data_IF_089129509703
#
_entry.id   IF_089129509703
#
_cell.length_a   1.000
_cell.length_b   1.000
_cell.length_c   1.000
_cell.angle_alpha   90.00
_cell.angle_beta   90.00
_cell.angle_gamma   90.00
#
_symmetry.space_group_name_H-M   'P 1'
#
loop_
_entity.id
_entity.type
_entity.pdbx_description
1 polymer ?
#
# COMPACT_ATOMS: atom_id res chain seq x y z
N UNK A 1 -26.32 19.04 -0.47
CA UNK A 1 -26.05 18.14 -1.09
C UNK A 1 -26.05 16.76 -0.89
N UNK A 2 -27.20 15.85 -1.61
CA UNK A 2 -27.00 15.09 -1.39
C UNK A 2 -26.34 13.68 -1.53
N UNK A 3 -25.75 13.63 -0.58
CA UNK A 3 -24.89 12.38 -0.49
C UNK A 3 -25.60 11.47 -1.07
N UNK A 4 -24.42 11.00 -2.31
CA UNK A 4 -24.90 9.83 -3.08
C UNK A 4 -24.40 8.26 -2.30
N UNK A 5 -25.38 7.78 -1.19
CA UNK A 5 -24.95 6.58 -0.65
C UNK A 5 -24.42 5.52 -1.63
N UNK A 6 -23.58 5.43 -2.21
CA UNK A 6 -22.66 4.08 -2.95
C UNK A 6 -22.65 3.11 -1.86
N UNK A 7 -23.13 1.92 -1.87
CA UNK A 7 -22.70 0.58 -1.23
C UNK A 7 -21.62 0.25 -1.46
N UNK A 8 -20.92 0.99 -2.60
CA UNK A 8 -19.78 0.34 -2.70
C UNK A 8 -18.78 -0.21 -1.88
N UNK A 9 -18.02 -1.46 -1.36
CA UNK A 9 -17.30 -1.49 -0.60
C UNK A 9 -16.30 -1.54 -1.03
N UNK A 10 -14.89 -0.67 -0.35
CA UNK A 10 -13.49 -0.69 -0.87
C UNK A 10 -13.14 -2.02 -1.36
N UNK A 11 -12.32 -1.75 -2.85
CA UNK A 11 -12.05 -3.20 -3.50
C UNK A 11 -11.08 -3.99 -2.09
N UNK A 12 -11.24 -5.12 -1.72
CA UNK A 12 -10.44 -6.22 -1.06
C UNK A 12 -8.94 -5.68 -1.53
N UNK A 13 -7.82 -4.71 -1.21
CA UNK A 13 -6.63 -4.32 -1.58
C UNK A 13 -6.11 -3.90 0.14
N UNK A 14 -5.14 -3.93 0.24
CA UNK A 14 -3.83 -3.52 1.09
C UNK A 14 -3.10 -2.29 0.36
N UNK A 15 -2.78 -1.43 1.15
CA UNK A 15 -2.06 -1.03 0.69
C UNK A 15 -0.59 -0.16 1.71
N UNK A 16 0.47 -0.26 1.25
CA UNK A 16 1.84 0.17 1.58
C UNK A 16 2.21 1.03 1.15
N UNK A 17 1.94 2.42 2.10
CA UNK A 17 2.04 3.63 1.55
C UNK A 17 3.60 4.65 2.26
N UNK A 18 4.43 5.28 1.66
CA UNK A 18 5.27 6.26 2.32
C UNK A 18 4.91 7.67 1.94
N UNK A 19 4.78 8.48 2.97
CA UNK A 19 4.09 10.09 3.54
C UNK A 19 5.87 10.36 3.47
N UNK A 20 6.14 11.34 2.51
CA UNK A 20 7.77 12.15 2.98
C UNK A 20 6.92 13.76 3.02
N UNK A 21 7.90 14.52 4.34
CA UNK A 21 7.68 15.25 4.51
C UNK A 21 8.14 16.86 3.44
N UNK A 22 7.38 17.66 3.72
CA UNK A 22 7.61 18.80 2.42
C UNK A 22 8.79 19.55 2.07
N UNK A 23 10.01 19.06 3.26
CA UNK A 23 11.12 18.97 2.78
C UNK A 23 12.37 18.31 1.77
N UNK A 24 11.41 17.00 1.31
CA UNK A 24 12.05 15.86 0.58
C UNK A 24 11.71 16.38 -0.81
N UNK A 25 10.65 17.25 -1.12
CA UNK A 25 10.55 17.87 -2.54
C UNK A 25 11.46 18.56 -2.91
N UNK A 26 11.28 19.11 -4.29
CA UNK A 26 12.11 20.04 -4.87
C UNK A 26 11.23 21.36 -4.83
N UNK A 27 11.79 22.61 -4.77
CA UNK A 27 11.00 23.69 -4.82
C UNK A 27 9.91 23.85 -4.77
N UNK A 28 10.15 23.68 -6.43
CA UNK A 28 8.29 23.67 -7.55
C UNK A 28 7.63 23.04 -7.00
N UNK A 29 7.73 21.45 -6.22
CA UNK A 29 6.88 20.65 -6.15
C UNK A 29 6.72 20.47 -4.69
N UNK A 30 7.56 21.39 -3.96
CA UNK A 30 7.24 21.88 -2.39
C UNK A 30 6.52 22.68 -2.22
N UNK A 31 6.57 23.90 -3.16
CA UNK A 31 5.34 24.73 -2.94
C UNK A 31 3.77 24.48 -3.57
N UNK A 32 4.12 23.59 -5.12
CA UNK A 32 2.60 22.89 -5.28
C UNK A 32 2.13 21.99 -3.72
N UNK A 33 2.69 21.61 -3.54
CA UNK A 33 2.36 20.23 -2.15
C UNK A 33 2.06 20.80 -0.97
N UNK A 34 2.79 22.36 -0.41
CA UNK A 34 2.31 23.25 0.09
C UNK A 34 1.04 24.07 0.35
N UNK A 35 0.81 24.62 -1.31
CA UNK A 35 -0.33 24.97 -1.89
C UNK A 35 -1.69 24.11 -1.43
N UNK A 36 -1.27 22.65 -2.27
CA UNK A 36 -2.46 21.64 -1.87
C UNK A 36 -2.99 21.17 -0.79
N UNK A 37 -2.28 21.34 0.54
CA UNK A 37 -2.49 20.99 1.67
C UNK A 37 -2.80 22.48 2.32
N UNK A 38 -2.36 23.47 2.06
CA UNK A 38 -3.76 24.44 2.65
C UNK A 38 -4.99 24.66 2.56
N UNK A 39 -4.93 23.91 0.91
CA UNK A 39 -6.61 24.17 0.38
C UNK A 39 -7.27 22.77 0.93
N UNK A 40 -6.82 21.72 1.11
CA UNK A 40 -7.58 20.53 0.50
C UNK A 40 -7.48 20.41 2.62
N UNK A 41 -6.80 20.41 3.26
CA UNK A 41 -6.60 20.04 4.85
C UNK A 41 -5.81 18.68 4.83
N UNK A 42 -5.52 18.30 6.19
CA UNK A 42 -4.60 16.85 6.33
C UNK A 42 -6.10 16.27 6.47
N UNK A 43 -5.83 14.68 5.98
CA UNK A 43 -6.66 13.91 5.65
C UNK A 43 -6.17 13.25 7.47
N UNK A 44 -5.71 13.60 8.04
CA UNK A 44 -5.53 13.11 9.44
C UNK A 44 -4.02 13.95 10.27
N UNK A 45 -4.42 14.20 11.45
CA UNK A 45 -3.96 14.83 12.24
C UNK A 45 -3.14 14.42 13.59
N UNK A 46 -3.82 13.22 13.69
CA UNK A 46 -3.69 12.20 15.08
C UNK A 46 -2.60 10.83 14.41
N UNK A 47 -2.05 10.18 14.75
CA UNK A 47 -0.77 9.25 14.74
C UNK A 47 -1.71 7.55 14.69
N UNK A 48 -3.18 7.56 15.34
CA UNK A 48 -4.19 7.15 15.49
C UNK A 48 -5.55 7.30 14.23
N UNK A 49 -5.07 8.43 13.97
CA UNK A 49 -6.52 9.03 12.95
C UNK A 49 -6.45 7.95 11.74
N UNK A 50 -7.46 7.27 11.12
CA UNK A 50 -7.15 6.60 9.77
C UNK A 50 -6.94 7.70 8.62
N UNK A 51 -6.81 7.58 7.39
CA UNK A 51 -6.82 8.37 6.12
C UNK A 51 -7.78 7.57 5.18
N UNK A 52 -8.54 6.48 5.48
CA UNK A 52 -9.56 5.44 4.74
C UNK A 52 -10.59 6.64 4.46
N UNK A 53 -11.46 7.69 5.10
CA UNK A 53 -12.06 8.27 4.24
C UNK A 53 -11.40 9.05 2.86
N UNK A 54 -10.08 9.64 3.12
CA UNK A 54 -9.30 10.04 1.75
C UNK A 54 -9.01 8.89 0.74
N UNK A 55 -8.62 7.41 1.11
CA UNK A 55 -8.76 6.69 0.06
C UNK A 55 -9.97 5.69 -0.21
N UNK A 56 -11.16 6.31 0.09
CA UNK A 56 -12.11 5.80 -0.40
C UNK A 56 -12.96 6.47 -1.15
N UNK A 57 -12.30 8.05 -1.32
CA UNK A 57 -12.58 9.27 -1.84
C UNK A 57 -12.32 9.15 -3.50
N UNK A 58 -10.65 8.90 -3.04
CA UNK A 58 -10.00 8.17 -4.04
C UNK A 58 -10.24 7.28 -5.24
N UNK A 59 -10.55 6.67 -4.83
CA UNK A 59 -11.46 4.90 -5.12
C UNK A 59 -12.84 5.41 -5.85
N UNK A 60 -13.59 5.90 -5.06
CA UNK A 60 -14.79 6.32 -5.61
C UNK A 60 -14.74 7.32 -7.12
N UNK A 61 -13.37 8.62 -7.10
CA UNK A 61 -13.27 9.45 -7.91
C UNK A 61 -12.81 8.35 -9.35
N UNK A 62 -12.28 7.14 -9.35
CA UNK A 62 -12.01 6.04 -10.12
C UNK A 62 -12.64 5.40 -10.08
N UNK A 63 -14.06 5.28 -9.81
CA UNK A 63 -14.96 4.15 -10.52
C UNK A 63 -15.85 5.08 -11.16
N UNK A 64 -15.65 6.26 -10.64
CA UNK A 64 -16.42 7.04 -11.46
C UNK A 64 -16.04 7.26 -13.09
N UNK A 65 -15.13 7.76 -13.25
CA UNK A 65 -13.99 8.03 -14.39
C UNK A 65 -14.53 6.55 -15.26
N UNK A 66 -14.43 5.49 -14.60
CA UNK A 66 -15.07 3.95 -15.41
C UNK A 66 -16.32 4.27 -15.89
N UNK A 67 -17.01 5.01 -15.05
CA UNK A 67 -18.82 4.62 -15.79
C UNK A 67 -18.83 6.16 -16.07
N UNK A 68 -17.72 6.89 -16.97
CA UNK A 68 -18.07 8.39 -17.78
C UNK A 68 -18.41 7.84 -19.08
N UNK A 69 -19.17 8.39 -19.95
CA UNK A 69 -19.42 8.38 -20.81
C UNK A 69 -18.44 7.66 -22.22
N UNK A 70 -17.01 8.69 -21.92
CA UNK A 70 -15.96 8.20 -22.53
C UNK A 70 -15.04 7.30 -21.75
N UNK A 71 -15.41 6.09 -21.29
CA UNK A 71 -14.36 5.83 -20.49
C UNK A 71 -12.95 5.79 -20.93
N UNK A 72 -11.81 6.05 -19.96
CA UNK A 72 -10.26 5.78 -20.13
C UNK A 72 -9.84 4.47 -19.67
N UNK A 73 -9.76 3.89 -20.54
CA UNK A 73 -8.62 2.93 -19.71
C UNK A 73 -7.47 3.00 -18.81
N UNK A 74 -6.63 4.12 -18.70
CA UNK A 74 -6.05 4.39 -18.31
C UNK A 74 -5.53 5.86 -18.02
N UNK A 75 -5.39 6.72 -17.01
CA UNK A 75 -4.88 8.24 -17.10
C UNK A 75 -3.93 8.59 -17.83
N UNK A 76 -4.18 9.75 -18.76
CA UNK A 76 -3.14 10.64 -19.25
C UNK A 76 -2.15 11.28 -19.03
N UNK A 77 -2.83 11.60 -17.55
CA UNK A 77 -2.01 12.44 -16.83
C UNK A 77 -1.74 12.36 -15.23
N UNK A 78 -0.62 12.12 -14.60
CA UNK A 78 -0.44 11.89 -13.71
C UNK A 78 -1.78 13.08 -12.55
N UNK A 79 -1.91 12.66 -11.31
CA UNK A 79 -2.59 12.92 -10.54
C UNK A 79 -2.49 14.02 -9.63
N UNK A 80 -3.13 15.51 -9.64
CA UNK A 80 -2.32 16.14 -8.57
C UNK A 80 -2.65 16.24 -7.02
N UNK A 81 -3.33 14.77 -6.69
CA UNK A 81 -4.20 14.90 -5.52
C UNK A 81 -3.00 13.31 -4.21
N UNK A 82 -2.99 14.17 -4.02
CA UNK A 82 -2.27 13.10 -2.18
C UNK A 82 -2.95 13.27 -1.36
N UNK A 83 -2.43 12.05 -0.02
CA UNK A 83 -2.49 11.82 0.89
C UNK A 83 -1.89 13.03 1.54
N UNK A 84 -2.61 13.46 2.88
CA UNK A 84 -1.69 14.60 3.47
C UNK A 84 -2.03 14.18 5.10
N UNK A 85 -0.52 14.10 5.93
CA UNK A 85 -0.69 13.71 7.51
C UNK A 85 -0.35 14.86 7.77
N UNK A 86 -0.66 15.42 8.89
CA UNK A 86 0.27 16.44 10.26
C UNK A 86 0.44 15.46 11.35
N UNK A 87 1.49 15.46 11.61
CA UNK A 87 2.20 15.03 12.81
C UNK A 87 3.34 15.79 13.35
N UNK A 88 2.94 16.22 14.87
CA UNK A 88 3.57 17.35 15.61
C UNK A 88 4.09 18.64 14.58
N UNK A 89 2.98 19.22 13.89
CA UNK A 89 3.41 20.11 13.15
C UNK A 89 4.00 20.15 11.98
N UNK A 90 4.64 18.77 11.39
CA UNK A 90 5.44 18.32 9.94
C UNK A 90 4.11 17.76 9.31
N UNK A 91 4.10 18.74 8.27
CA UNK A 91 3.34 18.34 6.97
C UNK A 91 3.90 16.78 5.97
N UNK A 92 3.35 16.01 6.02
CA UNK A 92 3.90 14.51 5.53
C UNK A 92 2.88 14.21 3.83
N UNK A 93 3.03 14.05 2.87
CA UNK A 93 2.31 13.95 1.38
C UNK A 93 2.71 12.38 1.24
N UNK A 94 2.04 12.21 0.85
CA UNK A 94 1.75 10.68 -0.17
C UNK A 94 0.84 10.92 -1.30
N UNK A 95 1.55 11.12 -2.37
CA UNK A 95 0.96 11.39 -3.65
C UNK A 95 0.27 10.00 -4.61
N UNK A 96 -0.68 10.18 -4.76
CA UNK A 96 -1.52 9.19 -5.07
C UNK A 96 -0.99 8.39 -6.03
N UNK A 97 -0.19 9.11 -7.14
CA UNK A 97 0.61 8.96 -8.33
C UNK A 97 -0.29 7.88 -9.33
N UNK A 98 -1.44 7.79 -9.26
CA UNK A 98 -2.18 7.15 -9.96
C UNK A 98 -2.18 6.15 -11.28
N UNK A 99 -1.15 7.73 -12.12
CA UNK A 99 -1.20 7.07 -13.47
C UNK A 99 0.04 6.32 -13.14
N UNK A 100 1.04 6.12 -12.44
CA UNK A 100 2.08 4.99 -12.64
C UNK A 100 1.55 3.92 -12.29
N UNK A 101 0.83 3.56 -11.02
CA UNK A 101 -0.01 3.22 -10.34
C UNK A 101 -0.47 2.11 -11.31
N UNK A 102 -1.34 3.15 -11.90
CA UNK A 102 -2.22 2.52 -13.28
C UNK A 102 -1.52 1.70 -14.54
N UNK A 103 -0.26 1.96 -14.75
CA UNK A 103 0.87 1.02 -15.44
C UNK A 103 1.23 -0.21 -14.42
N UNK A 104 1.38 -0.17 -13.38
CA UNK A 104 1.87 -1.43 -12.74
C UNK A 104 0.71 -2.19 -12.54
N UNK A 105 -0.45 -1.54 -12.08
CA UNK A 105 -1.55 -2.64 -12.01
C UNK A 105 -1.89 -2.76 -13.79
N UNK A 106 -1.85 -2.52 -14.81
CA UNK A 106 -1.65 -3.06 -16.05
C UNK A 106 -0.62 -4.70 -16.38
N UNK A 107 0.32 -4.18 -15.79
CA UNK A 107 1.30 -5.44 -15.95
C UNK A 107 0.79 -6.67 -15.05
N UNK A 108 0.55 -6.52 -13.44
CA UNK A 108 -0.01 -7.08 -12.94
C UNK A 108 -1.59 -8.28 -13.44
N UNK A 109 -1.78 -7.58 -14.26
CA UNK A 109 -2.90 -7.82 -14.52
C UNK A 109 -2.93 -8.90 -16.26
N UNK A 110 -1.98 -8.35 -16.87
CA UNK A 110 -1.52 -8.97 -17.97
C UNK A 110 -1.01 -10.53 -17.65
N UNK A 111 -0.46 -10.54 -16.43
CA UNK A 111 -0.33 -12.06 -15.57
C UNK A 111 -0.90 -12.89 -14.73
N UNK A 112 -2.35 -12.11 -14.69
CA UNK A 112 -3.54 -12.94 -13.82
C UNK A 112 -4.34 -13.24 -14.71
N UNK A 113 -4.88 -12.56 -15.90
CA UNK A 113 -6.10 -12.80 -16.59
C UNK A 113 -5.89 -13.37 -18.17
N UNK A 114 -6.67 -14.74 -18.09
CA UNK A 114 -6.80 -15.27 -19.52
C UNK A 114 -6.70 -14.22 -20.92
N UNK A 115 -5.56 -14.28 -21.43
CA UNK A 115 -5.46 -13.62 -22.95
C UNK A 115 -6.96 -13.16 -23.41
N UNK A 116 -7.73 -14.09 -23.77
CA UNK A 116 -8.80 -13.61 -23.97
C UNK A 116 -9.91 -12.34 -23.28
N UNK A 117 -9.72 -12.75 -22.20
CA UNK A 117 -10.50 -11.45 -20.97
C UNK A 117 -9.47 -10.44 -20.90
N UNK A 118 -8.34 -10.51 -20.71
CA UNK A 118 -7.46 -9.53 -21.35
C UNK A 118 -7.54 -8.42 -22.35
N UNK A 119 -7.45 -9.34 -23.42
CA UNK A 119 -8.37 -8.46 -25.17
C UNK A 119 -9.45 -7.48 -25.07
N UNK A 120 -10.22 -8.46 -24.39
CA UNK A 120 -11.96 -7.62 -24.63
C UNK A 120 -11.80 -6.44 -23.31
N UNK A 121 -10.79 -6.99 -22.26
CA UNK A 121 -10.89 -5.27 -20.99
C UNK A 121 -10.00 -4.18 -21.47
N UNK A 122 -8.88 -4.90 -21.73
CA UNK A 122 -7.84 -3.90 -22.26
C UNK A 122 -7.37 -3.90 -23.42
N UNK A 123 -7.78 -3.83 -24.83
CA UNK A 123 -7.13 -4.15 -26.03
C UNK A 123 -5.60 -4.17 -26.03
N UNK A 124 -4.83 -4.85 -27.08
CA UNK A 124 -3.58 -4.88 -27.27
C UNK A 124 -3.03 -3.22 -27.58
N UNK A 125 -3.80 -2.64 -28.40
CA UNK A 125 -3.01 -1.47 -28.86
C UNK A 125 -3.35 -0.42 -28.08
N UNK A 126 -4.17 -0.75 -27.20
CA UNK A 126 -3.99 0.17 -25.73
C UNK A 126 -3.08 -0.06 -24.74
N UNK A 127 -2.02 -1.43 -24.34
CA UNK A 127 -1.49 -1.83 -23.54
C UNK A 127 -0.25 -1.30 -24.57
N UNK A 128 -0.09 -1.62 -25.52
CA UNK A 128 1.01 -0.84 -26.44
C UNK A 128 1.14 0.56 -26.35
N UNK A 129 0.11 0.86 -27.20
CA UNK A 129 0.11 2.86 -26.24
C UNK A 129 0.64 2.92 -24.90
N UNK A 130 0.29 2.33 -23.86
CA UNK A 130 0.50 2.38 -23.07
C UNK A 130 1.77 2.16 -22.35
N UNK A 131 2.56 1.36 -22.58
CA UNK A 131 3.33 0.71 -22.63
C UNK A 131 4.91 1.89 -23.01
N UNK A 132 4.51 2.02 -24.21
CA UNK A 132 5.51 3.16 -24.56
C UNK A 132 4.98 4.74 -24.02
N UNK A 133 4.02 4.89 -23.63
CA UNK A 133 4.07 5.94 -22.99
C UNK A 133 4.78 6.08 -21.48
N UNK A 134 5.09 5.23 -21.02
CA UNK A 134 5.38 4.57 -19.86
C UNK A 134 6.38 4.72 -19.88
N UNK A 135 7.33 4.12 -20.86
CA UNK A 135 8.93 4.18 -21.11
C UNK A 135 9.56 5.52 -21.73
N UNK A 136 8.28 6.39 -22.38
CA UNK A 136 8.69 7.52 -22.80
C UNK A 136 9.00 8.52 -21.58
N UNK A 137 7.73 8.37 -20.22
CA UNK A 137 7.57 8.83 -19.09
C UNK A 137 8.37 8.78 -18.41
N UNK A 138 8.86 7.48 -18.18
CA UNK A 138 10.06 7.65 -17.37
C UNK A 138 11.72 7.91 -17.26
N UNK A 139 11.63 7.86 -18.78
CA UNK A 139 13.05 8.40 -19.84
C UNK A 139 13.14 9.89 -19.10
N UNK A 140 11.92 9.96 -18.63
CA UNK A 140 12.02 11.57 -18.79
C UNK A 140 12.14 12.17 -16.85
N UNK A 141 11.77 10.87 -16.37
CA UNK A 141 11.64 11.41 -15.38
C UNK A 141 11.95 9.77 -14.55
N UNK A 142 13.54 9.49 -14.59
CA UNK A 142 14.66 8.48 -14.07
C UNK A 142 14.07 7.78 -12.46
N UNK A 143 13.96 9.35 -11.56
CA UNK A 143 13.85 8.77 -10.33
C UNK A 143 12.51 9.01 -9.72
N UNK A 144 11.18 8.54 -10.44
CA UNK A 144 10.17 8.09 -10.37
C UNK A 144 9.92 6.96 -9.55
N UNK A 145 9.53 6.97 -8.49
CA UNK A 145 9.24 5.47 -7.43
C UNK A 145 7.56 5.82 -7.29
N UNK A 146 6.78 4.64 -7.04
CA UNK A 146 5.60 4.69 -6.57
C UNK A 146 5.70 4.79 -4.96
N UNK A 147 4.62 5.79 -4.57
CA UNK A 147 4.59 5.92 -3.11
C UNK A 147 3.97 4.61 -2.44
N UNK A 148 3.27 4.32 -2.89
CA UNK A 148 2.05 3.40 -2.95
C UNK A 148 1.67 1.72 -2.91
N UNK A 149 2.58 0.94 -2.37
CA UNK A 149 2.09 -0.55 -3.11
C UNK A 149 0.94 -0.75 -2.48
N UNK A 150 0.59 -1.40 -3.64
CA UNK A 150 -1.00 -2.17 -3.44
C UNK A 150 -1.01 -3.88 -4.21
N UNK A 151 -1.72 -4.45 -3.04
CA UNK A 151 -1.96 -5.77 -3.44
C UNK A 151 -3.22 -6.24 -2.99
N UNK A 152 -3.92 -7.15 -3.20
CA UNK A 152 -5.55 -7.28 -3.60
C UNK A 152 -5.22 -8.72 -2.93
N UNK A 153 -6.54 -8.60 -2.33
CA UNK A 153 -7.02 -10.23 -1.38
C UNK A 153 -5.98 -10.80 0.31
N UNK A 154 -5.01 -10.06 0.29
CA UNK A 154 -4.01 -10.39 1.08
C UNK A 154 -3.03 -8.90 0.96
N UNK A 155 -2.21 -9.23 2.07
CA UNK A 155 -1.38 -8.41 2.74
C UNK A 155 -0.22 -9.32 2.83
N UNK A 156 1.20 -8.90 1.90
CA UNK A 156 2.17 -9.88 1.88
C UNK A 156 2.66 -9.57 3.07
N UNK A 157 3.36 -10.89 3.49
CA UNK A 157 4.02 -11.30 4.48
C UNK A 157 5.81 -9.89 4.58
N UNK A 158 5.76 -9.77 3.55
CA UNK A 158 7.24 -8.74 3.66
C UNK A 158 6.50 -7.39 4.42
N UNK A 159 5.47 -7.08 4.23
CA UNK A 159 4.89 -6.30 4.56
C UNK A 159 4.76 -5.92 5.76
N UNK A 160 4.74 -6.56 6.92
CA UNK A 160 4.58 -6.02 7.89
C UNK A 160 6.23 -6.22 8.57
N UNK A 161 7.06 -6.41 8.48
CA UNK A 161 8.56 -6.46 8.94
C UNK A 161 8.60 -5.03 9.32
N UNK A 162 8.37 -3.85 8.55
CA UNK A 162 8.84 -2.38 8.68
C UNK A 162 7.87 -2.38 10.22
N UNK A 163 6.98 -2.84 10.70
CA UNK A 163 6.13 -2.67 11.81
C UNK A 163 6.47 -3.61 13.02
N UNK A 164 6.06 -3.14 14.03
CA UNK A 164 6.46 -3.45 15.49
C UNK A 164 4.71 -3.39 15.99
N UNK A 165 4.33 -3.84 17.06
CA UNK A 165 3.02 -4.16 17.86
C UNK A 165 2.71 -2.84 18.29
N UNK A 166 3.69 -1.97 18.19
CA UNK A 166 2.96 -0.37 19.24
C UNK A 166 3.00 0.07 17.99
N UNK A 167 2.98 0.03 16.84
CA UNK A 167 2.53 0.44 15.59
C UNK A 167 1.53 0.48 15.05
N UNK A 168 0.52 -0.01 16.05
CA UNK A 168 -1.02 -0.80 15.76
C UNK A 168 -1.91 -0.26 15.70
N UNK A 169 -2.83 0.99 15.11
CA UNK A 169 -3.79 1.33 14.82
C UNK A 169 -5.30 0.54 14.37
N UNK A 170 -6.04 0.57 15.69
CA UNK A 170 -7.40 -0.63 15.29
C UNK A 170 -8.57 0.46 15.42
N UNK A 171 -9.37 0.63 15.09
CA UNK A 171 -10.34 1.50 15.07
C UNK A 171 -11.72 0.83 14.89
N UNK A 172 -12.39 0.32 16.07
CA UNK A 172 -13.88 -0.64 15.51
C UNK A 172 -14.97 0.03 14.45
N UNK A 173 -15.63 -0.81 14.09
CA UNK A 173 -16.75 0.12 13.45
C UNK A 173 -17.63 0.55 14.02
N UNK A 174 -17.53 2.23 13.75
CA UNK A 174 -19.02 2.56 14.15
C UNK A 174 -20.30 2.67 13.89
N UNK A 175 -20.93 3.68 13.43
CA UNK A 175 -21.78 3.97 12.86
C UNK A 175 -22.15 4.04 11.17
N UNK A 176 -23.22 3.87 10.47
CA UNK A 176 -23.15 3.58 9.08
C UNK A 176 -22.10 4.25 8.16
N UNK A 177 -21.61 5.68 8.75
CA UNK A 177 -20.68 5.96 7.95
C UNK A 177 -19.33 5.57 7.98
N UNK A 178 -18.71 5.14 9.44
CA UNK A 178 -17.61 5.15 9.96
C UNK A 178 -17.10 3.26 9.58
N UNK A 179 -17.18 3.01 8.65
CA UNK A 179 -16.23 1.62 8.96
C UNK A 179 -15.03 1.22 10.16
N UNK A 180 -14.93 -0.30 10.05
CA UNK A 180 -13.94 -0.60 10.94
C UNK A 180 -12.07 -0.03 10.05
N UNK A 181 -10.97 0.44 10.55
CA UNK A 181 -9.90 0.54 9.97
C UNK A 181 -8.80 -0.98 10.81
N UNK A 182 -7.89 -1.00 10.63
CA UNK A 182 -6.70 -1.64 10.80
C UNK A 182 -5.83 -1.03 10.11
N UNK A 183 -4.31 -0.38 10.75
CA UNK A 183 -3.16 0.31 10.00
C UNK A 183 -2.40 0.22 10.63
N UNK A 184 -1.05 0.14 10.50
CA UNK A 184 0.34 0.84 11.36
C UNK A 184 0.82 1.76 10.64
N UNK A 185 1.26 2.58 11.77
CA UNK A 185 1.82 3.92 11.04
C UNK A 185 3.60 3.83 11.58
N UNK A 186 4.45 3.85 11.10
CA UNK A 186 5.89 3.84 11.78
C UNK A 186 6.77 4.78 10.98
N UNK A 187 7.42 5.37 11.93
CA UNK A 187 9.06 6.42 10.73
C UNK A 187 9.39 5.76 10.28
N UNK A 188 9.76 5.94 9.31
CA UNK A 188 11.12 5.46 7.72
C UNK A 188 12.30 4.77 8.88
N UNK A 189 12.85 5.63 9.53
CA UNK A 189 14.15 5.47 10.23
C UNK A 189 13.77 3.69 10.77
N UNK A 190 12.69 3.56 11.48
CA UNK A 190 12.32 2.44 12.56
C UNK A 190 12.16 1.52 11.21
N UNK A 191 10.99 1.60 10.05
CA UNK A 191 10.68 0.65 9.45
C UNK A 191 12.16 0.02 8.47
N UNK A 192 13.14 0.84 8.17
CA UNK A 192 14.61 0.62 7.90
C UNK A 192 15.25 -0.34 8.52
N UNK A 193 15.21 0.05 10.01
CA UNK A 193 15.86 -0.84 10.95
C UNK A 193 15.04 -2.07 11.13
N UNK A 194 14.10 -2.21 11.46
CA UNK A 194 13.27 -3.17 11.12
C UNK A 194 13.62 -3.70 10.05
N UNK A 195 13.48 -4.12 9.06
CA UNK A 195 13.78 -4.74 7.57
C UNK A 195 15.17 -5.13 7.86
N UNK A 196 15.83 -4.42 7.72
CA UNK A 196 17.37 -4.72 7.77
C UNK A 196 18.13 -5.62 8.73
N UNK A 197 17.22 -5.80 9.78
CA UNK A 197 17.55 -6.67 10.80
C UNK A 197 16.68 -7.97 10.47
N UNK A 198 15.83 -7.85 9.88
CA UNK A 198 15.34 -9.27 9.24
C UNK A 198 15.64 -9.63 8.50
N UNK A 199 16.27 -8.68 7.37
CA UNK A 199 17.05 -9.24 6.47
C UNK A 199 17.90 -10.10 6.56
N UNK A 200 19.18 -9.38 7.37
CA UNK A 200 20.09 -10.04 8.06
C UNK A 200 19.89 -11.28 8.72
N UNK A 201 19.08 -11.85 9.61
CA UNK A 201 18.54 -12.77 10.23
C UNK A 201 18.13 -13.77 9.51
N UNK A 202 17.21 -13.14 8.09
CA UNK A 202 16.95 -14.18 6.75
C UNK A 202 18.42 -14.92 6.22
N UNK A 203 19.38 -14.09 5.73
CA UNK A 203 20.51 -14.65 5.05
C UNK A 203 21.14 -15.37 6.07
N UNK A 204 21.80 -14.96 6.83
CA UNK A 204 22.48 -16.01 8.01
C UNK A 204 21.66 -17.33 7.96
N UNK A 205 21.01 -17.48 7.88
CA UNK A 205 19.80 -19.05 7.86
C UNK A 205 19.30 -19.44 6.56
N UNK A 206 19.11 -18.97 5.56
CA UNK A 206 18.20 -18.66 4.07
C UNK A 206 18.92 -18.10 3.57
N UNK A 207 20.44 -18.51 3.31
CA UNK A 207 21.14 -17.65 2.34
C UNK A 207 20.57 -16.93 0.72
N UNK A 208 19.81 -18.32 0.25
CA UNK A 208 18.58 -17.97 -1.63
C UNK A 208 17.57 -18.57 -1.10
N UNK A 209 16.79 -17.76 -1.91
CA UNK A 209 14.94 -17.58 -1.66
C UNK A 209 14.42 -16.28 -2.33
N UNK A 210 13.00 -16.67 -2.44
CA UNK A 210 12.30 -15.84 -3.07
C UNK A 210 11.82 -15.07 -1.86
N UNK A 211 11.66 -15.62 -0.70
CA UNK A 211 11.09 -14.67 0.50
C UNK A 211 12.58 -13.06 0.70
N UNK A 212 13.91 -13.94 0.89
CA UNK A 212 14.96 -13.05 0.82
C UNK A 212 15.06 -11.68 0.05
N UNK A 213 15.08 -12.25 -1.31
CA UNK A 213 14.51 -11.34 -2.76
C UNK A 213 13.46 -10.70 -2.52
N UNK A 214 12.84 -10.63 -1.64
CA UNK A 214 10.94 -9.90 -2.15
C UNK A 214 11.62 -8.76 -0.53
N UNK A 215 12.28 -9.43 0.42
CA UNK A 215 12.83 -8.30 2.06
C UNK A 215 13.91 -7.58 1.43
N UNK A 216 15.22 -7.77 0.47
CA UNK A 216 15.90 -6.86 -0.47
C UNK A 216 15.16 -5.98 -1.38
N UNK A 217 14.19 -6.53 -2.11
CA UNK A 217 13.37 -5.41 -2.57
C UNK A 217 12.58 -4.29 -1.98
N UNK A 218 11.84 -4.74 -0.96
CA UNK A 218 11.55 -4.23 0.11
C UNK A 218 12.04 -2.84 0.78
N UNK A 219 12.67 -3.42 1.30
CA UNK A 219 14.27 -2.69 1.45
C UNK A 219 14.75 -1.35 0.71
N UNK A 220 15.12 -2.46 -0.45
CA UNK A 220 15.17 -1.20 -1.43
C UNK A 220 14.58 0.51 -2.03
N UNK A 221 13.15 -0.24 -2.09
CA UNK A 221 12.11 0.44 -1.89
C UNK A 221 12.18 1.71 -1.24
N UNK A 222 12.07 1.20 0.30
CA UNK A 222 11.73 2.06 1.51
C UNK A 222 13.42 2.51 1.35
N UNK A 223 14.49 2.74 0.96
CA UNK A 223 15.46 3.51 0.66
C UNK A 223 15.23 4.76 -0.14
N UNK A 224 14.71 4.47 -1.32
CA UNK A 224 14.68 6.04 -2.28
C UNK A 224 14.04 7.08 -1.84
N UNK A 225 13.29 7.02 -0.20
CA UNK A 225 12.48 7.64 -0.03
C UNK A 225 13.05 9.09 1.15
N UNK A 226 13.12 9.88 1.56
CA UNK A 226 13.84 10.52 2.54
C UNK A 226 13.40 9.80 4.29
N UNK A 227 14.64 9.87 4.86
CA UNK A 227 14.44 9.12 5.85
C UNK A 227 13.82 9.68 7.18
N UNK A 228 12.96 10.69 6.81
CA UNK A 228 12.00 11.20 8.06
C UNK A 228 10.75 11.15 7.83
N UNK A 229 10.50 10.04 6.44
CA UNK A 229 9.52 10.00 6.10
C UNK A 229 8.28 9.12 6.86
N UNK A 230 6.89 8.80 6.81
CA UNK A 230 6.66 8.00 7.46
C UNK A 230 5.93 6.46 6.38
N UNK A 231 6.19 5.33 7.46
CA UNK A 231 5.38 4.12 6.50
C UNK A 231 4.05 3.62 7.24
N UNK A 232 3.59 3.78 6.39
CA UNK A 232 2.07 2.95 6.91
C UNK A 232 1.32 1.54 5.87
N UNK A 233 1.31 0.62 6.60
CA UNK A 233 0.52 -0.22 6.55
C UNK A 233 -1.40 -0.28 6.57
N UNK A 234 -1.96 0.46 5.22
CA UNK A 234 -3.28 0.05 5.78
C UNK A 234 -3.70 -1.13 5.07
N UNK A 235 -4.78 -1.90 5.62
CA UNK A 235 -5.18 -3.12 5.52
C UNK A 235 -6.60 -2.66 4.41
N UNK A 236 -6.97 -1.62 4.23
CA UNK A 236 -7.50 -1.08 3.41
C UNK A 236 -9.23 -1.45 3.42
N UNK A 237 -9.89 -2.63 2.26
CA UNK A 237 -11.03 -2.79 2.00
C UNK A 237 -10.84 -4.59 2.77
N UNK A 238 -9.16 -5.14 3.38
CA UNK A 238 -9.62 -6.55 3.61
C UNK A 238 -10.27 -6.14 4.64
N UNK A 239 -10.41 -5.30 5.37
CA UNK A 239 -11.07 -5.01 7.07
C UNK A 239 -12.53 -5.71 6.88
N UNK A 240 -12.94 -6.09 5.74
CA UNK A 240 -14.37 -6.29 5.44
C UNK A 240 -14.15 -7.92 5.39
N UNK A 241 -13.20 -8.62 4.67
CA UNK A 241 -12.68 -10.45 4.80
C UNK A 241 -12.69 -10.48 6.23
N UNK A 242 -11.84 -10.58 6.88
CA UNK A 242 -11.61 -10.86 8.16
C UNK A 242 -12.48 -10.22 9.26
N UNK A 243 -13.62 -9.33 9.49
CA UNK A 243 -14.72 -9.11 9.84
C UNK A 243 -14.69 -9.17 11.58
N UNK A 244 -15.13 -9.90 12.37
CA UNK A 244 -15.02 -9.94 13.17
C UNK A 244 -13.83 -10.14 14.05
N UNK A 245 -12.80 -11.02 13.20
CA UNK A 245 -11.08 -11.33 13.70
C UNK A 245 -10.48 -10.39 13.65
N UNK A 246 -10.97 -8.93 13.02
CA UNK A 246 -9.97 -8.03 12.44
C UNK A 246 -9.46 -7.44 13.88
N UNK A 247 -10.09 -7.34 14.80
CA UNK A 247 -9.72 -6.93 16.56
C UNK A 247 -8.56 -7.90 16.90
N UNK A 248 -8.23 -9.10 16.79
CA UNK A 248 -7.73 -10.11 16.80
C UNK A 248 -6.36 -10.52 16.02
N UNK A 249 -6.21 -9.53 14.53
CA UNK A 249 -5.49 -9.77 13.97
C UNK A 249 -3.85 -9.27 14.32
N UNK A 250 -2.72 -10.21 14.55
CA UNK A 250 -1.63 -9.63 14.71
C UNK A 250 -0.55 -10.39 14.11
N UNK A 251 -0.96 -9.92 12.73
CA UNK A 251 0.30 -10.68 11.91
C UNK A 251 1.73 -10.30 12.24
N UNK A 252 1.96 -8.58 12.63
CA UNK A 252 2.89 -7.72 12.78
C UNK A 252 3.55 -8.58 14.23
N UNK A 253 2.83 -9.42 15.20
CA UNK A 253 3.57 -9.64 16.46
C UNK A 253 4.52 -10.80 15.90
N UNK A 254 3.26 -11.42 15.16
CA UNK A 254 3.95 -13.20 14.87
C UNK A 254 4.72 -12.91 14.15
N UNK A 255 4.79 -12.44 13.21
CA UNK A 255 6.87 -12.10 11.90
C UNK A 255 7.57 -11.34 13.13
N UNK A 256 7.05 -10.65 13.86
CA UNK A 256 8.09 -10.29 14.51
C UNK A 256 8.80 -11.15 15.71
N UNK A 257 7.61 -12.20 16.41
CA UNK A 257 8.34 -13.41 17.23
C UNK A 257 9.32 -14.22 16.17
N UNK A 258 8.62 -14.62 14.79
CA UNK A 258 9.22 -15.29 13.88
C UNK A 258 10.95 -14.73 13.62
N UNK A 259 11.22 -13.31 13.54
CA UNK A 259 12.23 -12.35 12.96
C UNK A 259 13.11 -13.10 14.44
N UNK A 260 12.57 -12.80 15.23
CA UNK A 260 12.78 -12.73 16.83
C UNK A 260 13.74 -14.58 17.25
N UNK A 261 12.94 -15.47 16.78
CA UNK A 261 13.32 -16.70 16.97
C UNK A 261 14.67 -17.39 15.85
N UNK A 262 14.81 -16.53 14.66
CA UNK A 262 15.14 -16.99 13.54
C UNK A 262 16.56 -16.55 14.04
N UNK A 263 16.60 -14.93 15.01
CA UNK A 263 18.09 -14.82 15.28
C UNK A 263 18.50 -15.39 16.35
N UNK A 264 17.72 -16.00 17.19
CA UNK A 264 17.67 -17.02 18.20
C UNK A 264 18.77 -18.13 18.24
N UNK A 265 18.15 -18.59 16.55
CA UNK A 265 18.64 -19.78 16.06
C UNK A 265 17.68 -20.96 16.34
N UNK A 266 16.72 -20.46 16.63
CA UNK A 266 15.07 -21.38 16.23
C UNK A 266 14.91 -21.38 15.10
N UNK A 267 15.40 -21.98 14.17
CA UNK A 267 15.20 -22.08 13.06
C UNK A 267 13.04 -23.16 12.78
N UNK A 268 12.70 -23.45 13.81
CA UNK A 268 11.59 -24.68 13.80
C UNK A 268 10.30 -23.41 14.38
N UNK A 269 10.45 -23.07 15.18
CA UNK A 269 9.83 -21.84 15.86
C UNK A 269 9.62 -20.54 14.46
N UNK A 270 10.79 -20.20 14.07
CA UNK A 270 10.27 -19.01 13.00
C UNK A 270 9.71 -19.58 11.70
N UNK A 271 9.79 -21.21 10.94
CA UNK A 271 9.13 -21.53 10.15
C UNK A 271 7.53 -21.27 10.81
N UNK A 272 7.34 -21.59 11.77
CA UNK A 272 5.77 -22.22 12.43
C UNK A 272 5.40 -20.44 12.68
N UNK A 273 6.15 -19.69 12.96
CA UNK A 273 5.59 -17.95 12.93
C UNK A 273 5.21 -17.71 11.62
N UNK A 274 6.06 -18.07 10.56
CA UNK A 274 5.70 -17.73 9.16
C UNK A 274 4.35 -18.27 8.29
N UNK A 275 4.65 -19.41 8.82
CA UNK A 275 3.57 -20.69 7.86
C UNK A 275 2.14 -19.98 8.29
N UNK A 276 1.65 -19.63 10.01
CA UNK A 276 0.67 -19.26 10.32
C UNK A 276 0.10 -17.98 9.92
N UNK A 277 1.31 -16.96 9.53
CA UNK A 277 0.77 -15.71 8.99
C UNK A 277 0.27 -16.32 7.68
N UNK A 278 1.33 -16.88 6.60
CA UNK A 278 1.06 -17.02 5.73
C UNK A 278 -0.36 -18.09 5.42
N UNK A 279 -0.53 -19.18 6.05
CA UNK A 279 -1.76 -20.05 5.84
C UNK A 279 -3.16 -19.11 6.02
N UNK A 280 -2.72 -17.99 7.21
CA UNK A 280 -4.09 -17.45 7.58
C UNK A 280 -3.83 -15.91 6.03
N UNK A 281 -2.91 -15.13 5.69
CA UNK A 281 -3.63 -14.53 4.11
C UNK A 281 -3.69 -15.53 2.84
N UNK A 282 -3.16 -16.90 2.97
CA UNK A 282 -3.85 -17.75 2.03
C UNK A 282 -5.09 -18.02 2.22
N UNK A 283 -5.65 -18.54 3.07
CA UNK A 283 -7.05 -18.42 3.38
C UNK A 283 -8.29 -17.08 2.98
N UNK A 284 -7.64 -15.72 3.27
CA UNK A 284 -7.84 -14.82 2.82
C UNK A 284 -8.14 -15.01 1.19
N UNK A 285 -7.18 -14.94 0.68
CA UNK A 285 -6.65 -14.73 -0.78
C UNK A 285 -7.76 -15.97 -1.50
N UNK A 286 -8.04 -16.96 -1.08
CA UNK A 286 -8.69 -18.17 -1.20
C UNK A 286 -10.54 -17.55 -1.63
N UNK A 287 -10.67 -16.45 -0.82
CA UNK A 287 -12.24 -16.17 -0.87
C UNK A 287 -12.40 -15.76 -2.25
N UNK A 288 -11.46 -15.08 -2.98
CA UNK A 288 -11.71 -14.44 -4.29
C UNK A 288 -12.26 -15.26 -5.71
N UNK A 289 -12.15 -16.89 -5.17
CA UNK A 289 -12.25 -17.75 -5.87
C UNK A 289 -13.85 -18.44 -4.85
N UNK A 290 -14.50 -18.12 -4.04
CA UNK A 290 -15.46 -18.58 -3.70
C UNK A 290 -16.91 -17.62 -4.36
N UNK A 291 -17.59 -18.83 -4.53
CA UNK A 291 -18.90 -18.47 -5.47
C UNK A 291 -19.66 -18.09 -4.56
#
# INVERSE_FOLDING_TARGET
MTAVRTSVLPPYAAHLRVYEPLAAYPGPERARWQAYAARYGPDAVEAAQAVAPAVLAEQRGALAELLARTPRALPERESERAFVRVLDGVTYVCPWATRLRSWQAMEELAESLPVALLDTVLPPVVRAAAQADRERWRAAHPDARPWILTNRWEVPVRWFLPFGTEDRCFLPAGPPDRPAALFYLTPMSQARRRVARAYRALRERVPSGALASGVEGLGRWLEEFHPRSLVELDYGGLVHLLGAGLAEEDSVGEIEAGVAALRAGDGPEAARMYETVTERWRRVHALRYAS
#
